data_IF_016262347789
#
_entry.id   IF_016262347789
#
_cell.length_a   1.000
_cell.length_b   1.000
_cell.length_c   1.000
_cell.angle_alpha   90.00
_cell.angle_beta   90.00
_cell.angle_gamma   90.00
#
_symmetry.space_group_name_H-M   'P 1'
#
loop_
_entity.id
_entity.type
_entity.pdbx_description
1 polymer ?
#
# COMPACT_ATOMS: atom_id res chain seq x y z
N UNK A 1 25.27 2.34 12.32
CA UNK A 1 25.32 2.53 10.47
C UNK A 1 24.41 3.57 10.33
N UNK A 2 24.84 4.76 9.79
CA UNK A 2 24.16 6.01 9.48
C UNK A 2 23.31 5.57 8.15
N UNK A 3 22.32 5.73 7.87
CA UNK A 3 21.61 5.77 6.73
C UNK A 3 22.07 6.98 6.20
N UNK A 4 21.99 6.70 4.84
CA UNK A 4 22.38 8.04 3.59
C UNK A 4 21.04 9.13 3.75
N UNK A 5 21.43 10.08 3.45
CA UNK A 5 19.89 10.90 3.14
C UNK A 5 19.16 10.25 1.95
N UNK A 6 19.57 9.81 1.27
CA UNK A 6 18.70 9.02 0.22
C UNK A 6 18.14 8.13 0.75
N UNK A 7 19.01 7.23 1.48
CA UNK A 7 18.06 5.74 2.06
C UNK A 7 16.97 6.47 3.18
N UNK A 8 17.57 7.57 4.04
CA UNK A 8 16.47 8.24 4.96
C UNK A 8 15.18 8.75 4.42
N UNK A 9 15.49 9.35 3.07
CA UNK A 9 14.06 9.98 2.62
C UNK A 9 13.12 8.30 1.74
N UNK A 10 14.02 7.94 1.11
CA UNK A 10 13.39 6.87 0.63
C UNK A 10 12.41 6.09 1.59
N UNK A 11 13.15 6.29 2.98
CA UNK A 11 11.73 5.33 4.35
C UNK A 11 11.07 5.71 4.74
N UNK A 12 11.02 7.57 4.67
CA UNK A 12 9.67 8.41 4.86
C UNK A 12 9.41 8.57 4.32
N UNK A 13 9.18 8.53 3.18
CA UNK A 13 8.38 8.20 1.74
C UNK A 13 7.61 7.08 1.77
N UNK A 14 8.41 5.97 1.92
CA UNK A 14 7.60 4.46 2.22
C UNK A 14 6.70 4.84 3.08
N UNK A 15 7.03 4.91 4.05
CA UNK A 15 6.39 5.39 5.47
C UNK A 15 4.79 6.41 5.21
N UNK A 16 5.52 7.97 4.69
CA UNK A 16 3.84 8.48 4.17
C UNK A 16 2.82 7.26 3.24
N UNK A 17 3.52 6.92 1.98
CA UNK A 17 2.57 6.22 1.43
C UNK A 17 1.70 5.28 1.29
N UNK A 18 2.88 4.14 2.58
CA UNK A 18 1.84 3.30 3.29
C UNK A 18 0.81 3.34 4.30
N UNK A 19 1.03 4.52 5.03
CA UNK A 19 -0.61 5.14 5.28
C UNK A 19 -1.22 5.47 4.62
N UNK A 20 -1.01 6.50 3.48
CA UNK A 20 -1.90 7.25 2.87
C UNK A 20 -3.37 6.76 2.54
N UNK A 21 -3.56 5.34 2.08
CA UNK A 21 -4.53 5.17 1.74
C UNK A 21 -5.14 5.06 2.99
N UNK A 22 -4.97 4.47 4.55
CA UNK A 22 -5.97 4.90 5.56
C UNK A 22 -5.73 6.22 5.94
N UNK A 23 -5.54 6.59 6.03
CA UNK A 23 -5.36 8.30 5.89
C UNK A 23 -6.84 8.77 5.05
N UNK A 24 -6.49 8.70 3.88
CA UNK A 24 -7.65 8.64 2.98
C UNK A 24 -8.80 7.80 2.93
N UNK A 25 -9.11 7.31 3.58
CA UNK A 25 -10.08 6.16 4.09
C UNK A 25 -10.69 6.88 5.69
N UNK A 26 -9.88 7.08 6.47
CA UNK A 26 -10.40 7.63 7.61
C UNK A 26 -10.61 9.13 7.60
N UNK A 27 -10.03 9.89 6.36
CA UNK A 27 -10.53 11.05 6.43
C UNK A 27 -11.99 10.96 5.56
N UNK A 28 -12.55 10.20 4.42
CA UNK A 28 -13.40 9.98 3.86
C UNK A 28 -15.13 9.41 5.04
N UNK A 29 -14.03 8.37 5.92
CA UNK A 29 -15.40 8.04 6.64
C UNK A 29 -15.61 9.55 8.19
N UNK A 30 -15.20 10.18 8.08
CA UNK A 30 -15.25 11.29 9.01
C UNK A 30 -15.80 12.19 8.80
N UNK A 31 -15.17 12.63 7.32
CA UNK A 31 -15.95 13.57 6.48
C UNK A 31 -17.28 13.41 5.66
N UNK A 32 -17.80 12.20 6.19
CA UNK A 32 -19.28 11.81 5.16
C UNK A 32 -20.20 10.67 6.37
N UNK A 33 -19.35 10.73 7.58
CA UNK A 33 -20.42 10.27 8.54
C UNK A 33 -20.45 8.59 8.41
N UNK A 34 -21.30 8.55 7.48
CA UNK A 34 -21.60 6.90 7.58
C UNK A 34 -21.17 6.35 6.17
N UNK A 35 -20.16 6.62 5.72
CA UNK A 35 -19.23 5.17 4.28
C UNK A 35 -18.08 5.26 4.75
N UNK A 36 -18.49 4.12 5.63
CA UNK A 36 -16.77 3.44 5.47
C UNK A 36 -16.34 2.45 4.49
N UNK A 37 -16.99 2.74 4.05
CA UNK A 37 -16.06 1.77 2.38
C UNK A 37 -15.22 1.71 2.25
N UNK A 38 -14.58 3.13 1.70
CA UNK A 38 -13.14 3.25 1.27
C UNK A 38 -12.11 3.12 2.79
N UNK A 39 -12.64 2.94 3.77
CA UNK A 39 -11.69 2.73 5.05
C UNK A 39 -11.56 1.43 4.96
N UNK A 40 -12.36 0.58 4.84
CA UNK A 40 -12.10 -1.09 5.35
C UNK A 40 -11.60 -1.11 3.69
N UNK A 41 -12.19 -0.50 2.50
CA UNK A 41 -10.92 -0.98 1.38
C UNK A 41 -9.56 -0.71 1.72
N UNK A 42 -8.79 0.49 2.02
CA UNK A 42 -7.64 0.32 2.22
C UNK A 42 -7.15 -0.44 3.46
N UNK A 43 -8.29 -0.71 4.63
CA UNK A 43 -7.99 -1.30 5.32
C UNK A 43 -7.17 -2.93 5.07
N UNK A 44 -8.13 -3.36 4.38
CA UNK A 44 -7.55 -4.67 3.56
C UNK A 44 -6.36 -4.69 2.85
N UNK A 45 -6.39 -3.55 1.74
CA UNK A 45 -4.82 -3.72 1.18
C UNK A 45 -3.43 -3.29 2.41
N UNK A 46 -3.81 -2.78 3.16
CA UNK A 46 -2.78 -2.28 4.01
C UNK A 46 -2.54 -3.49 5.25
N UNK A 47 -3.48 -4.14 5.19
CA UNK A 47 -3.04 -5.35 6.34
C UNK A 47 -2.36 -6.18 5.39
N UNK A 48 -2.96 -6.54 3.96
CA UNK A 48 -2.14 -7.75 3.03
C UNK A 48 -0.85 -7.03 2.94
N UNK A 49 -0.46 -5.55 2.20
CA UNK A 49 0.95 -5.17 2.41
C UNK A 49 1.67 -5.19 3.42
N UNK A 50 1.06 -4.83 4.71
CA UNK A 50 2.07 -5.14 6.08
C UNK A 50 2.48 -6.64 6.16
N UNK A 51 1.29 -7.51 5.75
CA UNK A 51 1.54 -8.83 6.06
C UNK A 51 2.92 -9.33 5.13
N UNK A 52 3.04 -8.89 4.09
CA UNK A 52 3.95 -9.36 2.71
C UNK A 52 4.86 -9.02 3.05
N UNK A 53 5.39 -7.74 3.83
CA UNK A 53 6.37 -7.14 3.83
C UNK A 53 7.07 -7.59 5.60
N UNK A 54 6.14 -7.86 6.28
CA UNK A 54 6.44 -8.63 7.73
C UNK A 54 6.79 -9.65 7.23
N UNK A 55 6.40 -10.84 6.38
CA UNK A 55 7.27 -12.20 6.39
C UNK A 55 8.31 -11.65 5.53
N UNK A 56 8.63 -10.48 5.01
CA UNK A 56 9.99 -10.75 4.47
C UNK A 56 11.28 -9.77 5.24
N UNK A 57 10.63 -9.41 6.30
CA UNK A 57 11.96 -8.57 7.41
C UNK A 57 13.24 -9.41 7.36
N UNK A 58 14.11 -8.80 7.29
CA UNK A 58 15.82 -9.51 7.28
C UNK A 58 16.39 -9.52 6.58
N UNK A 59 15.28 -10.21 5.41
CA UNK A 59 15.30 -10.50 3.85
C UNK A 59 16.27 -9.66 3.06
N UNK A 60 17.84 -9.78 2.54
CA UNK A 60 18.19 -8.90 1.99
C UNK A 60 17.33 -9.77 0.45
N UNK A 61 17.11 -8.15 -0.13
CA UNK A 61 16.51 -8.97 -1.54
C UNK A 61 16.88 -8.37 -2.75
N UNK A 62 17.46 -8.98 -3.37
CA UNK A 62 17.65 -8.07 -5.08
C UNK A 62 16.69 -7.16 -5.31
N UNK A 63 16.76 -5.70 -6.34
CA UNK A 63 16.02 -5.16 -6.77
C UNK A 63 14.68 -5.62 -8.15
N UNK A 64 14.90 -6.67 -8.21
CA UNK A 64 14.15 -7.45 -9.17
C UNK A 64 13.03 -8.26 -8.03
N UNK A 65 13.63 -8.89 -7.23
CA UNK A 65 12.69 -9.60 -6.38
C UNK A 65 11.52 -8.46 -5.49
N UNK A 66 12.19 -7.56 -5.32
CA UNK A 66 11.54 -6.10 -4.90
C UNK A 66 10.24 -5.51 -5.88
N UNK A 67 10.81 -5.57 -7.11
CA UNK A 67 9.91 -5.23 -8.09
C UNK A 67 8.51 -6.08 -8.59
N UNK A 68 9.04 -7.44 -8.29
CA UNK A 68 7.95 -8.32 -8.40
C UNK A 68 7.29 -8.34 -7.26
N UNK A 69 7.48 -8.38 -5.76
CA UNK A 69 6.72 -8.24 -4.64
C UNK A 69 5.99 -6.86 -4.86
N UNK A 70 6.42 -6.28 -5.52
CA UNK A 70 6.05 -4.99 -5.77
C UNK A 70 4.50 -5.29 -6.52
N UNK A 71 4.69 -5.43 -7.87
CA UNK A 71 3.54 -5.56 -9.17
C UNK A 71 2.31 -6.89 -8.25
N UNK A 72 2.87 -7.65 -7.29
CA UNK A 72 2.02 -8.75 -6.29
C UNK A 72 1.57 -8.02 -5.57
N UNK A 73 1.07 -7.16 -4.51
CA UNK A 73 1.19 -6.52 -3.80
C UNK A 73 0.26 -5.23 -4.43
N UNK A 74 0.38 -4.78 -5.80
CA UNK A 74 -0.57 -3.83 -6.66
C UNK A 74 -1.56 -5.09 -7.08
N UNK A 75 -1.90 -5.99 -7.21
CA UNK A 75 -2.55 -6.48 -7.99
C UNK A 75 -3.70 -6.97 -7.28
N UNK A 76 -3.35 -7.72 -6.07
CA UNK A 76 -3.47 -8.53 -5.01
C UNK A 76 -4.34 -7.42 -3.67
N UNK A 77 -3.72 -6.35 -3.20
CA UNK A 77 -4.40 -5.01 -2.65
C UNK A 77 -5.25 -4.25 -3.23
N UNK A 78 -5.34 -4.46 -4.98
CA UNK A 78 -6.09 -4.11 -5.74
C UNK A 78 -7.64 -4.64 -5.82
N UNK A 79 -7.42 -5.59 -6.13
CA UNK A 79 -8.32 -6.72 -6.22
C UNK A 79 -9.25 -7.00 -4.88
N UNK A 80 -8.37 -7.03 -3.57
CA UNK A 80 -8.81 -7.25 -2.33
C UNK A 80 -9.52 -5.80 -2.02
N UNK A 81 -9.38 -4.64 -2.23
CA UNK A 81 -10.01 -3.55 -2.20
C UNK A 81 -11.46 -3.53 -2.80
N UNK A 82 -11.15 -3.51 -4.66
CA UNK A 82 -12.34 -3.81 -5.12
C UNK A 82 -13.21 -4.40 -4.79
N UNK A 83 -12.85 -5.74 -4.51
CA UNK A 83 -13.84 -6.80 -4.13
C UNK A 83 -14.51 -6.69 -2.54
N UNK A 84 -13.43 -6.05 -1.86
CA UNK A 84 -14.69 -5.39 -0.77
C UNK A 84 -15.39 -4.41 -1.03
N UNK A 85 -15.06 -3.46 -1.70
CA UNK A 85 -15.43 -2.28 -2.25
C UNK A 85 -17.15 -3.01 -2.97
N UNK A 86 -17.04 -3.87 -3.37
CA UNK A 86 -18.32 -4.39 -4.44
C UNK A 86 -19.22 -5.48 -2.79
N UNK A 87 -18.60 -5.83 -1.97
CA UNK A 87 -19.32 -6.71 -1.07
C UNK A 87 -20.18 -5.72 -0.03
N UNK A 88 -19.96 -4.39 0.07
CA UNK A 88 -20.18 -3.36 0.94
C UNK A 88 -21.28 -2.65 -0.12
N UNK A 89 -21.61 -2.57 -1.41
CA UNK A 89 -22.98 -2.22 -1.73
C UNK A 89 -21.96 -1.49 -2.95
N UNK A 90 -20.84 -1.15 -2.93
CA UNK A 90 -20.67 -0.06 -3.97
C UNK A 90 -21.46 -0.18 -5.46
N UNK A 91 -21.59 1.08 -6.45
CA UNK A 91 -22.52 0.78 -7.15
C UNK A 91 -21.81 1.22 -8.41
N UNK A 92 -20.57 1.89 -8.58
CA UNK A 92 -20.04 1.72 -9.76
C UNK A 92 -18.67 0.91 -10.09
N UNK A 93 -18.13 0.08 -10.64
CA UNK A 93 -17.13 -0.29 -11.06
C UNK A 93 -16.11 0.46 -11.07
N UNK A 94 -16.47 1.66 -11.99
CA UNK A 94 -15.56 2.22 -12.39
C UNK A 94 -15.00 3.40 -11.42
N UNK A 95 -15.51 3.91 -10.51
CA UNK A 95 -15.19 4.73 -9.06
C UNK A 95 -14.34 3.48 -8.28
N UNK A 96 -14.91 2.29 -7.97
CA UNK A 96 -14.41 1.29 -6.64
C UNK A 96 -12.93 0.83 -7.29
N UNK A 97 -12.90 0.65 -8.93
CA UNK A 97 -12.09 0.28 -9.41
C UNK A 97 -11.01 1.29 -9.21
N UNK A 98 -11.00 2.47 -9.55
CA UNK A 98 -9.97 3.62 -9.81
C UNK A 98 -9.21 3.79 -8.04
N UNK A 99 -9.92 3.49 -6.89
CA UNK A 99 -9.77 3.89 -5.98
C UNK A 99 -9.10 2.63 -5.31
N UNK A 100 -9.23 1.49 -5.61
CA UNK A 100 -8.89 0.73 -5.07
C UNK A 100 -7.25 0.45 -6.17
N UNK A 101 -7.47 0.87 -7.17
CA UNK A 101 -6.07 0.83 -7.73
C UNK A 101 -4.79 1.73 -7.32
N UNK A 102 -5.48 3.05 -6.92
CA UNK A 102 -4.74 3.77 -5.94
C UNK A 102 -4.15 4.03 -5.12
N UNK A 103 -5.21 2.94 -3.94
CA UNK A 103 -4.07 2.81 -2.90
C UNK A 103 -3.53 1.01 -3.20
N UNK A 104 -3.19 0.09 -4.23
CA UNK A 104 -2.90 -0.97 -4.61
C UNK A 104 -1.08 -0.38 -4.86
N UNK A 105 -1.40 1.06 -5.87
CA UNK A 105 -0.17 1.48 -6.65
C UNK A 105 0.83 2.03 -5.40
N UNK A 106 -0.36 3.07 -4.54
CA UNK A 106 1.03 4.25 -3.15
C UNK A 106 1.36 2.43 -2.39
N UNK A 107 0.63 1.73 -1.98
CA UNK A 107 1.26 0.30 -1.12
C UNK A 107 2.52 -0.52 -1.92
N UNK A 108 1.92 -0.39 -3.35
CA UNK A 108 3.54 -1.37 -4.15
C UNK A 108 4.30 -0.24 -4.15
N UNK A 109 4.16 0.92 -4.42
CA UNK A 109 5.52 2.17 -4.35
C UNK A 109 6.04 1.90 -3.11
N UNK A 110 5.53 1.82 -1.43
CA UNK A 110 5.86 1.85 -0.31
C UNK A 110 6.50 0.77 -0.23
N UNK A 111 5.79 -0.45 -0.55
CA UNK A 111 6.92 -1.35 -0.49
C UNK A 111 7.96 -1.87 -1.60
N UNK A 112 8.21 -1.55 -2.56
CA UNK A 112 9.43 -0.94 -3.30
C UNK A 112 10.41 -0.07 -2.82
N UNK A 113 9.83 1.11 -2.20
CA UNK A 113 11.06 2.60 -1.35
C UNK A 113 11.46 1.75 -0.16
N UNK A 114 10.70 0.70 0.62
CA UNK A 114 11.65 0.35 1.41
C UNK A 114 12.66 -0.48 1.20
N UNK A 115 12.52 -1.65 0.38
CA UNK A 115 13.72 -2.43 -0.72
C UNK A 115 14.66 -2.02 -0.87
N UNK A 116 14.21 -0.29 -1.51
CA UNK A 116 15.39 0.62 -1.95
C UNK A 116 16.07 1.27 -0.76
N UNK A 117 15.57 1.63 0.04
CA UNK A 117 16.24 2.59 1.22
C UNK A 117 17.68 1.04 2.38
N UNK A 118 17.32 -0.36 1.81
CA UNK A 118 17.73 -1.47 2.17
C UNK A 118 18.68 -1.42 1.58
N UNK A 119 18.84 -1.09 0.09
CA UNK A 119 19.68 -1.85 -0.55
C UNK A 119 20.67 -0.67 -0.87
N UNK A 120 21.17 -0.03 -0.86
CA UNK A 120 21.47 1.17 -1.15
C UNK A 120 22.84 1.35 -0.30
N UNK A 121 23.31 -0.06 -0.31
CA UNK A 121 24.45 -0.05 1.19
C UNK A 121 25.65 -1.09 0.71
N UNK A 122 25.61 -0.94 -0.78
CA UNK A 122 26.81 -1.70 -1.81
C UNK A 122 27.62 -0.58 -2.00
#
# INVERSE_FOLDING_TARGET
>A
MKRSPKQQFSFVAAGILGIAPLALGLLRAITTGDDYRMFWMALVGTIFTAGVLGAAVGRRRSLHAALVQATVILIVSTLLAASLGWMLGAQSLVAVGGVAFGFGLLLATASYLVAISRSSGN
#
